data_IF_099069599259
#
_entry.id   IF_099069599259
#
_cell.length_a   1.000
_cell.length_b   1.000
_cell.length_c   1.000
_cell.angle_alpha   90.00
_cell.angle_beta   90.00
_cell.angle_gamma   90.00
#
_symmetry.space_group_name_H-M   'P 1'
#
loop_
_entity.id
_entity.type
_entity.pdbx_description
1 polymer ?
#
# COMPACT_ATOMS: atom_id res chain seq x y z
N UNK A 1 -8.25 -7.47 29.38
CA UNK A 1 -8.05 -8.78 28.44
C UNK A 1 -6.75 -9.08 28.97
N UNK A 2 -6.76 -10.80 29.69
CA UNK A 2 -5.39 -11.06 30.11
C UNK A 2 -4.68 -11.32 28.54
N UNK A 3 -3.33 -11.13 28.46
CA UNK A 3 -2.54 -11.07 27.26
C UNK A 3 -2.42 -12.55 26.97
N UNK A 4 -2.86 -13.13 25.58
CA UNK A 4 -2.67 -14.43 24.96
C UNK A 4 -1.44 -14.76 25.56
N UNK A 5 -1.03 -16.31 25.69
CA UNK A 5 0.15 -16.66 26.26
C UNK A 5 0.51 -17.46 24.76
N UNK A 6 1.71 -17.35 24.35
CA UNK A 6 2.42 -18.22 23.18
C UNK A 6 3.30 -18.99 23.46
N UNK A 7 3.20 -19.72 23.17
CA UNK A 7 4.67 -20.52 23.43
C UNK A 7 5.18 -20.73 22.44
N UNK A 8 6.81 -20.34 22.29
CA UNK A 8 8.08 -20.50 21.50
C UNK A 8 8.77 -21.50 21.64
N UNK A 9 8.76 -22.27 20.31
CA UNK A 9 9.54 -23.08 19.90
C UNK A 9 10.57 -23.09 19.12
N UNK A 10 11.98 -23.73 19.13
CA UNK A 10 13.04 -22.95 18.06
C UNK A 10 13.08 -24.78 18.04
N UNK A 11 13.19 -24.41 16.30
CA UNK A 11 13.55 -25.61 15.31
C UNK A 11 14.50 -25.22 14.00
N UNK A 12 15.79 -25.98 14.49
CA UNK A 12 16.75 -25.20 13.14
C UNK A 12 16.62 -23.89 12.62
N UNK A 13 17.17 -23.22 13.62
CA UNK A 13 17.52 -21.83 13.70
C UNK A 13 16.05 -21.14 13.44
N UNK A 14 14.62 -21.60 13.27
CA UNK A 14 13.49 -21.00 13.21
C UNK A 14 12.57 -20.96 14.56
N UNK A 15 12.43 -19.72 14.54
CA UNK A 15 11.12 -19.67 16.28
C UNK A 15 9.79 -19.76 15.37
N UNK A 16 9.09 -20.80 16.36
CA UNK A 16 8.17 -21.11 16.20
C UNK A 16 6.99 -20.89 17.26
N UNK A 17 6.20 -19.76 16.83
CA UNK A 17 4.75 -19.60 17.67
C UNK A 17 3.79 -20.34 17.44
N UNK A 18 3.09 -20.50 18.64
CA UNK A 18 1.80 -21.40 19.32
C UNK A 18 1.37 -20.29 20.24
N UNK A 19 -0.11 -20.44 20.30
CA UNK A 19 -1.20 -20.51 20.88
C UNK A 19 -0.99 -20.85 21.45
N UNK A 20 -0.61 -20.69 23.38
CA UNK A 20 -0.75 -21.64 24.41
C UNK A 20 -2.17 -22.10 24.48
N UNK A 21 -1.69 -23.71 24.87
CA UNK A 21 -2.91 -24.86 24.99
C UNK A 21 -3.28 -25.15 24.07
N UNK A 22 -3.06 -24.55 21.98
CA UNK A 22 -3.40 -25.28 21.13
C UNK A 22 -1.93 -25.58 20.44
N UNK A 23 -1.90 -26.94 19.50
CA UNK A 23 -0.78 -27.24 18.72
C UNK A 23 -0.72 -26.24 17.47
N UNK A 24 -1.79 -25.23 16.90
CA UNK A 24 -1.91 -24.48 15.87
C UNK A 24 -1.18 -23.51 15.86
N UNK A 25 -0.08 -23.45 15.06
CA UNK A 25 0.69 -22.77 14.58
C UNK A 25 0.98 -21.37 14.46
N UNK A 26 1.14 -20.12 15.04
CA UNK A 26 0.48 -18.74 14.51
C UNK A 26 1.26 -18.21 13.63
N UNK A 27 2.87 -18.37 13.75
CA UNK A 27 3.76 -17.90 13.30
C UNK A 27 5.17 -18.18 13.39
N UNK A 28 6.28 -18.00 12.55
CA UNK A 28 7.34 -18.42 11.92
C UNK A 28 8.26 -17.69 11.70
N UNK A 29 9.64 -17.48 12.70
CA UNK A 29 10.78 -16.34 12.36
C UNK A 29 11.84 -16.61 12.31
N UNK A 30 13.11 -16.71 11.38
CA UNK A 30 14.39 -17.05 11.37
C UNK A 30 14.37 -16.36 12.72
N UNK A 31 15.63 -17.18 13.48
CA UNK A 31 16.54 -16.30 14.82
C UNK A 31 17.53 -15.66 14.18
N UNK A 32 17.70 -14.76 14.76
CA UNK A 32 18.70 -13.58 14.21
C UNK A 32 19.60 -14.06 15.61
N UNK A 33 20.89 -14.39 15.36
CA UNK A 33 21.65 -14.48 17.09
C UNK A 33 22.58 -13.18 17.11
N UNK A 34 22.64 -12.21 16.60
CA UNK A 34 22.79 -11.01 16.94
C UNK A 34 23.16 -10.11 18.15
N UNK A 35 23.67 -9.79 18.99
CA UNK A 35 23.66 -9.00 20.84
C UNK A 35 23.06 -7.72 20.48
N UNK A 36 21.77 -7.54 21.22
CA UNK A 36 20.79 -6.55 20.95
C UNK A 36 19.85 -7.10 19.82
N UNK A 37 20.30 -7.45 18.49
CA UNK A 37 18.76 -7.80 17.67
C UNK A 37 17.96 -8.22 18.15
N UNK A 38 16.94 -6.86 17.85
CA UNK A 38 15.47 -6.86 17.65
C UNK A 38 14.84 -8.06 16.65
N UNK A 39 14.07 -8.89 16.81
CA UNK A 39 13.71 -10.21 15.33
C UNK A 39 12.13 -8.92 15.63
N UNK A 40 12.07 -8.39 14.34
CA UNK A 40 10.95 -7.99 14.19
C UNK A 40 10.11 -8.76 13.04
N UNK A 41 9.06 -9.62 13.09
CA UNK A 41 8.45 -10.15 12.81
C UNK A 41 8.14 -9.57 11.05
N UNK A 42 9.04 -9.02 10.23
CA UNK A 42 8.48 -8.60 8.82
C UNK A 42 7.42 -9.24 8.33
N UNK A 43 6.81 -10.36 8.87
CA UNK A 43 6.09 -10.76 7.78
C UNK A 43 4.41 -10.62 7.95
N UNK A 44 4.11 -9.95 8.49
CA UNK A 44 2.65 -8.93 8.63
C UNK A 44 2.67 -7.89 7.28
N UNK A 45 3.88 -7.21 7.37
CA UNK A 45 4.01 -6.96 5.96
C UNK A 45 3.66 -7.52 4.57
N UNK A 46 4.40 -8.52 4.65
CA UNK A 46 4.28 -9.62 3.60
C UNK A 46 2.60 -10.31 2.88
N UNK A 47 1.86 -10.20 4.09
CA UNK A 47 0.69 -10.69 3.70
C UNK A 47 -0.40 -10.02 3.08
N UNK A 48 -0.18 -8.97 3.93
CA UNK A 48 -1.01 -7.34 3.44
C UNK A 48 -0.20 -6.76 2.48
N UNK A 49 1.06 -7.00 1.77
CA UNK A 49 1.24 -6.89 0.56
C UNK A 49 1.34 -7.79 -0.59
N UNK A 50 1.04 -9.46 -0.31
CA UNK A 50 0.53 -9.52 -1.21
C UNK A 50 -1.34 -9.62 -1.56
N UNK A 51 -2.03 -9.42 -0.81
CA UNK A 51 -3.14 -8.96 -0.89
C UNK A 51 -2.92 -7.70 -1.52
N UNK A 52 -2.89 -6.43 -1.63
CA UNK A 52 -2.83 -5.18 -2.79
C UNK A 52 -2.63 -5.96 -3.66
N UNK A 53 -1.16 -6.79 -3.84
CA UNK A 53 -0.59 -6.95 -5.29
C UNK A 53 -2.02 -7.64 -5.80
N UNK A 54 -2.02 -8.81 -5.29
CA UNK A 54 -3.23 -9.39 -5.92
C UNK A 54 -4.57 -9.16 -5.91
N UNK A 55 -4.97 -8.15 -5.53
CA UNK A 55 -6.58 -7.15 -5.72
C UNK A 55 -6.53 -6.98 -7.08
N UNK A 56 -4.90 -6.03 -6.96
CA UNK A 56 -4.81 -5.25 -8.20
C UNK A 56 -4.22 -5.88 -9.38
N UNK A 57 -3.85 -7.12 -9.16
CA UNK A 57 -3.95 -8.10 -10.67
C UNK A 57 -5.49 -8.46 -11.05
N UNK A 58 -5.86 -8.88 -9.98
CA UNK A 58 -7.20 -9.41 -10.47
C UNK A 58 -8.26 -8.56 -10.78
N UNK A 59 -8.11 -6.99 -10.65
CA UNK A 59 -9.19 -5.80 -11.31
C UNK A 59 -8.60 -6.01 -12.62
N UNK A 60 -7.36 -6.03 -12.96
CA UNK A 60 -6.59 -5.45 -13.96
C UNK A 60 -6.18 -6.11 -14.76
N UNK A 61 -6.68 -7.76 -14.75
CA UNK A 61 -5.80 -8.53 -15.60
C UNK A 61 -6.18 -8.37 -16.70
N UNK A 62 -7.20 -7.93 -17.56
CA UNK A 62 -7.72 -8.08 -18.72
C UNK A 62 -6.80 -6.72 -19.48
N UNK A 63 -5.72 -5.91 -19.09
CA UNK A 63 -5.42 -5.02 -19.29
C UNK A 63 -4.04 -5.19 -19.53
N UNK A 64 -3.05 -5.50 -20.53
CA UNK A 64 -1.44 -5.58 -20.25
C UNK A 64 -0.70 -4.37 -19.77
N UNK A 65 -1.13 -3.18 -19.90
CA UNK A 65 -0.30 -2.19 -19.45
C UNK A 65 -0.17 -2.34 -17.89
N UNK A 66 -1.53 -2.98 -17.11
CA UNK A 66 -1.63 -2.70 -16.01
C UNK A 66 -0.16 -3.71 -15.41
N UNK A 67 0.37 -4.85 -16.39
CA UNK A 67 1.09 -5.72 -16.03
C UNK A 67 2.68 -4.87 -15.96
N UNK A 68 3.12 -4.18 -16.70
CA UNK A 68 3.96 -3.23 -17.20
C UNK A 68 3.91 -1.95 -16.26
N UNK A 69 3.12 -1.22 -15.62
CA UNK A 69 2.23 -0.51 -14.49
C UNK A 69 3.34 -1.08 -13.47
N UNK A 70 2.72 -2.35 -13.05
CA UNK A 70 3.30 -3.05 -11.77
C UNK A 70 4.68 -3.34 -11.43
N UNK A 71 5.61 -3.71 -12.72
CA UNK A 71 6.90 -4.31 -13.51
C UNK A 71 7.63 -3.21 -12.67
N UNK A 72 7.39 -1.96 -13.40
CA UNK A 72 7.62 -0.39 -13.00
C UNK A 72 7.81 0.61 -11.99
N UNK A 73 6.69 -0.36 -10.97
CA UNK A 73 6.56 0.13 -9.39
C UNK A 73 7.42 -0.03 -8.66
N UNK A 74 7.36 -2.12 -9.15
CA UNK A 74 8.32 -2.59 -8.48
C UNK A 74 9.61 -2.23 -8.65
N UNK A 75 10.19 -1.54 -10.21
CA UNK A 75 11.61 -1.39 -10.22
C UNK A 75 12.10 -0.46 -9.28
N UNK A 76 11.22 0.80 -9.64
CA UNK A 76 11.56 2.24 -9.42
C UNK A 76 11.59 2.38 -7.73
N UNK A 77 10.32 1.32 -7.22
CA UNK A 77 11.00 1.25 -5.19
C UNK A 77 9.94 0.28 -4.75
N UNK A 78 10.82 -0.73 -4.88
CA UNK A 78 10.61 -2.10 -4.49
C UNK A 78 9.61 -2.67 -3.15
N UNK A 79 10.25 -1.43 -2.36
CA UNK A 79 9.71 -1.40 -0.99
C UNK A 79 8.80 -0.57 -0.66
N UNK A 80 7.91 0.27 -1.62
CA UNK A 80 6.57 1.13 -1.31
C UNK A 80 5.21 -0.01 -2.34
N UNK A 81 6.00 -0.68 -3.18
CA UNK A 81 5.03 -1.23 -4.56
C UNK A 81 3.65 -1.72 -4.08
N UNK A 82 3.70 -2.61 -2.52
CA UNK A 82 2.47 -2.74 -2.46
C UNK A 82 1.21 -1.95 -1.84
N UNK A 83 1.92 -0.64 -1.42
CA UNK A 83 1.43 0.41 -0.92
C UNK A 83 1.02 1.51 -2.20
N UNK A 84 1.79 1.60 -3.07
CA UNK A 84 1.19 2.19 -4.33
C UNK A 84 0.07 1.39 -5.44
N UNK A 85 0.78 -0.16 -5.32
CA UNK A 85 -0.99 -0.91 -6.09
C UNK A 85 -1.91 -0.18 -4.64
N UNK A 86 -2.06 -0.69 -3.98
CA UNK A 86 -2.79 -0.53 -2.85
C UNK A 86 -3.60 1.12 -2.91
N UNK A 87 -2.98 1.82 -3.15
CA UNK A 87 -3.50 3.91 -3.60
C UNK A 87 -4.00 3.35 -4.91
N UNK A 88 -3.72 2.71 -6.17
CA UNK A 88 -4.12 2.59 -7.58
C UNK A 88 -5.49 1.82 -7.07
N UNK A 89 -5.58 0.67 -6.32
CA UNK A 89 -7.15 0.38 -6.49
C UNK A 89 -7.79 1.24 -5.50
N UNK A 90 -7.47 2.28 -4.63
CA UNK A 90 -8.53 3.41 -3.72
C UNK A 90 -9.04 4.44 -5.20
N UNK A 91 -8.18 4.38 -5.87
CA UNK A 91 -8.44 5.39 -7.20
C UNK A 91 -9.32 4.65 -7.89
N UNK A 92 -9.09 3.21 -8.17
CA UNK A 92 -10.28 2.57 -9.22
C UNK A 92 -11.52 2.27 -8.53
N UNK A 93 -11.62 2.92 -7.11
CA UNK A 93 -12.88 2.42 -6.76
C UNK A 93 -13.54 3.97 -6.72
N UNK A 94 -13.02 5.04 -7.01
CA UNK A 94 -13.63 6.23 -7.10
C UNK A 94 -13.53 6.75 -8.64
N UNK A 95 -13.18 5.84 -9.94
CA UNK A 95 -12.69 6.57 -11.04
C UNK A 95 -13.50 4.92 -11.84
N UNK A 96 -14.00 5.16 -13.58
CA UNK A 96 -14.12 4.01 -14.13
C UNK A 96 -12.34 3.32 -14.20
N UNK A 97 -12.90 2.06 -14.42
CA UNK A 97 -11.42 0.95 -15.04
C UNK A 97 -10.75 1.47 -15.82
N UNK A 98 -11.56 2.10 -17.10
CA UNK A 98 -10.86 2.55 -18.59
C UNK A 98 -10.13 4.29 -17.82
N UNK A 99 -10.70 4.89 -17.26
CA UNK A 99 -9.89 6.56 -16.74
C UNK A 99 -8.64 5.94 -16.09
N UNK A 100 -8.48 4.64 -15.07
CA UNK A 100 -7.68 4.68 -14.77
C UNK A 100 -6.43 4.13 -15.35
N UNK A 101 -7.20 3.03 -16.17
CA UNK A 101 -6.08 2.14 -17.47
C UNK A 101 -5.16 3.20 -18.64
N UNK A 102 -5.86 4.65 -18.56
CA UNK A 102 -5.72 5.59 -19.42
C UNK A 102 -4.82 6.56 -18.25
N UNK A 103 -5.06 6.39 -17.16
CA UNK A 103 -3.54 7.31 -16.48
C UNK A 103 -2.26 6.11 -16.13
N UNK A 104 -2.73 4.68 -16.52
CA UNK A 104 -1.49 3.96 -16.32
C UNK A 104 -0.55 3.79 -17.41
N UNK A 105 -1.40 3.99 -18.80
CA UNK A 105 -0.70 4.02 -19.69
C UNK A 105 0.16 5.33 -20.15
N UNK A 106 -0.12 6.44 -19.38
CA UNK A 106 0.13 8.03 -19.45
C UNK A 106 1.58 7.70 -18.17
N UNK A 107 1.22 7.18 -17.22
CA UNK A 107 2.26 6.77 -16.46
C UNK A 107 3.52 6.57 -16.94
N UNK A 108 3.27 5.29 -17.49
CA UNK A 108 4.18 4.13 -18.31
C UNK A 108 4.78 4.95 -19.35
N UNK A 109 4.40 5.81 -20.19
CA UNK A 109 5.00 6.91 -21.26
C UNK A 109 6.09 7.70 -20.55
N UNK A 110 5.84 8.34 -19.27
CA UNK A 110 6.41 9.29 -19.27
C UNK A 110 7.62 8.89 -17.79
N UNK A 111 7.34 7.63 -17.83
CA UNK A 111 7.83 6.53 -16.59
C UNK A 111 8.08 7.17 -15.58
N UNK A 112 7.30 7.32 -14.82
CA UNK A 112 7.06 8.07 -13.55
C UNK A 112 5.69 7.00 -12.97
N UNK A 113 5.35 5.79 -12.48
CA UNK A 113 4.61 4.71 -12.52
C UNK A 113 3.95 5.05 -10.56
N UNK A 114 3.79 6.10 -10.29
CA UNK A 114 3.52 6.38 -8.99
C UNK A 114 1.64 6.93 -8.84
N UNK A 115 0.84 6.63 -7.85
CA UNK A 115 -0.55 6.94 -7.48
C UNK A 115 -0.64 8.59 -7.68
N UNK A 116 0.72 9.37 -7.35
CA UNK A 116 0.54 11.22 -7.16
C UNK A 116 0.76 11.03 -8.63
N UNK A 117 1.16 10.24 -9.52
CA UNK A 117 1.25 10.70 -10.89
C UNK A 117 0.26 10.69 -11.65
N UNK A 118 -0.22 9.58 -11.47
CA UNK A 118 -1.83 9.03 -11.56
C UNK A 118 -2.76 10.41 -11.60
N UNK A 119 -2.89 10.28 -9.82
CA UNK A 119 -3.99 11.56 -9.81
C UNK A 119 -3.76 12.63 -10.32
N UNK A 120 -2.34 13.27 -10.68
CA UNK A 120 -2.05 14.42 -11.68
C UNK A 120 -2.40 14.47 -12.62
N UNK A 121 -2.65 13.50 -13.93
CA UNK A 121 -3.11 13.31 -15.14
C UNK A 121 -4.52 13.29 -14.80
N UNK A 122 -5.14 12.45 -13.89
CA UNK A 122 -6.57 12.12 -13.86
C UNK A 122 -7.26 14.08 -13.77
N UNK A 123 -6.62 14.65 -13.20
CA UNK A 123 -6.78 16.24 -12.93
C UNK A 123 -6.40 16.95 -13.96
N UNK A 124 -5.53 16.82 -14.93
CA UNK A 124 -5.59 17.10 -15.89
C UNK A 124 -6.18 17.02 -16.90
N UNK A 125 -6.60 15.57 -17.18
CA UNK A 125 -7.31 14.85 -17.95
C UNK A 125 -9.02 15.26 -17.86
N UNK A 126 -9.35 15.31 -17.16
CA UNK A 126 -11.34 15.19 -16.30
C UNK A 126 -11.54 16.40 -15.35
N UNK A 127 -10.29 17.30 -15.32
CA UNK A 127 -10.51 18.26 -14.44
C UNK A 127 -10.40 18.46 -13.27
N UNK A 128 -9.43 19.90 -12.34
CA UNK A 128 -9.59 19.39 -10.85
C UNK A 128 -10.58 19.61 -10.37
N UNK A 129 -11.78 19.86 -10.24
CA UNK A 129 -13.26 19.98 -9.58
C UNK A 129 -13.83 18.52 -9.79
N UNK A 130 -13.64 18.04 -10.49
CA UNK A 130 -14.58 16.79 -10.91
C UNK A 130 -13.42 15.30 -9.89
N UNK A 131 -12.19 15.46 -10.04
CA UNK A 131 -11.24 14.48 -9.31
C UNK A 131 -11.46 14.77 -7.74
N UNK A 132 -11.03 15.97 -7.69
CA UNK A 132 -11.14 16.41 -5.83
C UNK A 132 -12.91 15.86 -5.75
N UNK A 133 -14.14 16.42 -6.47
CA UNK A 133 -15.38 15.74 -5.61
C UNK A 133 -15.11 14.27 -5.32
N UNK A 134 -14.74 13.48 -6.28
CA UNK A 134 -14.71 12.28 -6.06
C UNK A 134 -13.37 11.63 -4.66
N UNK A 135 -12.40 12.15 -4.73
CA UNK A 135 -11.27 11.51 -3.93
C UNK A 135 -12.05 12.14 -2.34
N UNK A 136 -12.62 13.26 -2.30
CA UNK A 136 -13.29 13.58 -1.19
C UNK A 136 -14.56 12.44 -0.24
N UNK A 137 -15.21 11.75 -1.56
CA UNK A 137 -15.81 10.61 -1.26
C UNK A 137 -14.87 9.83 -0.15
N UNK A 138 -13.67 9.53 -0.13
CA UNK A 138 -13.02 8.44 0.48
C UNK A 138 -12.44 9.18 1.35
N UNK A 139 -12.00 8.56 2.44
CA UNK A 139 -12.24 9.07 4.09
C UNK A 139 -10.24 9.41 4.28
N UNK A 140 -9.49 8.15 3.43
CA UNK A 140 -7.91 8.44 3.13
C UNK A 140 -7.73 10.25 2.74
N UNK A 141 -8.39 10.56 1.82
CA UNK A 141 -8.26 12.06 0.81
C UNK A 141 -8.50 13.11 1.83
N UNK A 142 -9.96 12.60 2.57
CA UNK A 142 -10.56 13.41 3.39
C UNK A 142 -9.84 13.77 4.46
N UNK A 143 -8.99 13.52 4.96
CA UNK A 143 -8.10 13.29 6.25
C UNK A 143 -6.99 13.65 5.93
N UNK A 144 -6.23 13.52 4.53
CA UNK A 144 -5.01 14.14 4.33
C UNK A 144 -5.28 15.91 3.72
N UNK A 145 -6.48 16.09 3.22
CA UNK A 145 -6.77 17.33 3.02
C UNK A 145 -6.67 18.49 4.05
N UNK A 146 -7.73 17.52 4.86
CA UNK A 146 -7.86 18.18 6.25
C UNK A 146 -6.20 18.27 7.21
N UNK A 147 -5.43 17.10 7.13
CA UNK A 147 -3.83 17.74 7.87
C UNK A 147 -3.29 18.75 7.01
N UNK A 148 -3.58 18.61 5.74
CA UNK A 148 -2.76 20.00 5.02
C UNK A 148 -2.98 21.46 5.16
N UNK A 149 -4.85 21.47 5.71
CA UNK A 149 -5.45 22.99 6.01
C UNK A 149 -4.92 22.84 7.40
N UNK A 150 -4.94 22.08 8.55
CA UNK A 150 -4.14 22.39 9.71
C UNK A 150 -2.63 22.91 9.83
N UNK A 151 -2.08 22.11 8.81
CA UNK A 151 -0.16 22.60 8.31
C UNK A 151 -0.64 24.12 7.79
N UNK A 152 -1.07 24.99 6.95
CA UNK A 152 -1.00 25.77 6.54
C UNK A 152 -1.69 26.67 7.75
N UNK A 153 -2.62 26.49 8.24
CA UNK A 153 -3.22 27.54 9.36
C UNK A 153 -2.30 27.82 10.43
N UNK A 154 -1.44 26.70 10.85
CA UNK A 154 -0.33 26.78 11.73
C UNK A 154 0.64 27.63 11.06
N UNK A 155 1.43 27.51 10.04
CA UNK A 155 2.31 28.01 9.74
C UNK A 155 2.09 30.20 9.23
N UNK A 156 1.23 29.52 9.32
CA UNK A 156 0.38 31.18 8.77
C UNK A 156 0.39 32.21 10.17
N UNK A 157 0.41 31.48 11.14
CA UNK A 157 0.21 31.72 13.28
C UNK A 157 1.70 32.48 12.75
N UNK A 158 3.04 31.86 12.47
CA UNK A 158 4.63 32.37 12.41
C UNK A 158 4.73 33.30 11.73
N UNK A 159 4.03 33.69 10.61
CA UNK A 159 4.28 35.08 9.91
C UNK A 159 3.69 35.96 10.13
#
# INVERSE_FOLDING_TARGET
KPYDQVRIEEQDGILLFYKAGEAKLIHKCPRRDLPGGVTSCEDNTTVKDSVASNSFRMRFDAYDVAEVYANKVEEAEPRYKNVQLGRVITLANLFSDEQIVEAMEYCVSVNICTAAEMTAYLIYRYGREYVMKRLSNNAYYRNRDRAAEIGREQHGKYI
#
